data_IF_462275191188
#
_entry.id   IF_462275191188
#
_cell.length_a   1.000
_cell.length_b   1.000
_cell.length_c   1.000
_cell.angle_alpha   90.00
_cell.angle_beta   90.00
_cell.angle_gamma   90.00
#
_symmetry.space_group_name_H-M   'P 1'
#
loop_
_entity.id
_entity.type
_entity.pdbx_description
1 polymer ?
#
# COMPACT_ATOMS: atom_id res chain seq x y z
N UNK A 1 38.97 25.15 37.01
CA UNK A 1 40.22 24.90 36.81
C UNK A 1 40.55 23.55 36.27
N UNK A 2 40.55 23.92 34.74
CA UNK A 2 41.37 24.66 34.11
C UNK A 2 41.62 24.27 32.29
N UNK A 3 41.30 25.45 31.78
CA UNK A 3 41.96 25.57 30.30
C UNK A 3 41.52 24.52 28.73
N UNK A 4 41.03 25.39 28.00
CA UNK A 4 40.94 25.22 26.33
C UNK A 4 42.15 25.13 25.52
N UNK A 5 42.12 24.09 24.38
CA UNK A 5 43.43 24.44 23.29
C UNK A 5 41.87 24.07 22.28
N UNK A 6 42.88 24.97 21.37
CA UNK A 6 41.77 25.09 19.93
C UNK A 6 43.26 24.76 18.53
N UNK A 7 42.72 23.85 18.15
CA UNK A 7 43.73 24.76 16.50
C UNK A 7 42.51 24.33 15.38
N UNK A 8 42.56 25.75 14.50
CA UNK A 8 41.77 25.07 13.04
C UNK A 8 43.15 25.14 12.01
N UNK A 9 42.87 24.83 11.37
CA UNK A 9 43.86 24.58 10.16
C UNK A 9 43.25 24.25 9.00
N UNK A 10 43.73 26.03 8.42
CA UNK A 10 43.63 26.32 7.12
C UNK A 10 44.33 26.01 5.86
N UNK A 11 44.62 25.47 5.06
CA UNK A 11 45.74 25.56 3.87
C UNK A 11 44.74 26.03 2.63
N UNK A 12 45.12 26.84 2.18
CA UNK A 12 45.01 27.58 0.66
C UNK A 12 46.41 27.63 -0.32
N UNK A 13 45.82 27.37 -1.32
CA UNK A 13 46.89 27.55 -2.68
C UNK A 13 46.64 26.52 -3.74
N UNK A 14 45.78 27.16 -4.81
CA UNK A 14 46.19 27.86 -6.02
C UNK A 14 46.64 27.03 -7.30
N UNK A 15 46.20 27.08 -8.74
CA UNK A 15 45.18 27.36 -9.33
C UNK A 15 46.60 26.72 -10.71
N UNK A 16 46.01 26.29 -12.00
CA UNK A 16 46.42 25.78 -13.11
C UNK A 16 47.22 24.84 -13.99
N UNK A 17 45.75 24.50 -14.42
CA UNK A 17 46.59 22.80 -15.07
C UNK A 17 45.60 22.57 -16.42
N UNK A 18 45.32 23.37 -17.74
CA UNK A 18 44.46 23.02 -18.68
C UNK A 18 45.42 21.88 -19.30
N UNK A 19 44.60 20.17 -19.13
CA UNK A 19 44.76 19.45 -19.96
C UNK A 19 43.33 18.60 -20.03
N UNK A 20 43.00 18.95 -21.33
CA UNK A 20 41.61 18.28 -22.31
C UNK A 20 42.26 16.32 -22.42
N UNK A 21 41.76 15.77 -21.29
CA UNK A 21 41.67 14.84 -21.50
C UNK A 21 40.06 14.09 -22.17
N UNK A 22 40.27 13.38 -23.49
CA UNK A 22 39.04 12.97 -24.20
C UNK A 22 38.93 11.89 -23.23
N UNK A 23 37.75 12.07 -22.43
CA UNK A 23 36.86 10.75 -21.74
C UNK A 23 36.69 10.10 -22.84
N UNK A 24 36.42 8.91 -22.11
CA UNK A 24 36.02 7.50 -23.41
C UNK A 24 34.52 7.64 -23.10
N UNK A 25 33.66 7.97 -23.78
CA UNK A 25 31.95 8.10 -24.22
C UNK A 25 31.44 6.68 -23.37
N UNK A 26 31.23 6.44 -22.25
CA UNK A 26 30.59 5.10 -21.69
C UNK A 26 29.14 5.57 -22.16
N UNK A 27 28.92 4.18 -23.23
CA UNK A 27 27.63 4.34 -23.81
C UNK A 27 26.69 4.12 -22.48
N UNK A 28 25.45 5.39 -21.99
CA UNK A 28 24.58 5.10 -21.05
C UNK A 28 23.97 3.84 -21.29
N UNK A 29 23.65 3.11 -20.22
CA UNK A 29 22.53 1.92 -20.43
C UNK A 29 21.22 2.65 -20.80
N UNK A 30 20.59 2.27 -22.45
CA UNK A 30 19.38 2.10 -22.69
C UNK A 30 18.48 1.73 -21.71
N UNK A 31 17.79 2.55 -20.84
CA UNK A 31 16.76 2.57 -20.14
C UNK A 31 15.63 2.02 -20.88
N UNK A 32 15.40 0.86 -20.72
CA UNK A 32 14.27 0.21 -21.03
C UNK A 32 12.99 0.21 -20.08
N UNK A 33 11.96 1.58 -21.03
CA UNK A 33 10.92 1.88 -20.48
C UNK A 33 10.01 0.34 -20.48
N UNK A 34 9.72 -0.18 -19.10
CA UNK A 34 8.99 -1.40 -18.95
C UNK A 34 7.40 -0.78 -18.99
N UNK A 35 6.96 -0.82 -20.25
CA UNK A 35 5.57 0.00 -20.38
C UNK A 35 4.35 -0.82 -19.11
N UNK A 36 4.15 0.10 -18.24
CA UNK A 36 3.39 -0.47 -17.35
C UNK A 36 1.51 -0.77 -18.15
N UNK A 37 1.37 -2.05 -18.22
CA UNK A 37 -0.21 -1.93 -18.52
C UNK A 37 -1.18 -1.09 -18.05
N UNK A 38 -2.14 -1.14 -18.91
CA UNK A 38 -3.06 0.02 -18.65
C UNK A 38 -4.09 -0.50 -17.82
N UNK A 39 -4.07 -0.08 -16.78
CA UNK A 39 -4.98 -1.27 -15.96
C UNK A 39 -6.40 -0.69 -16.48
N UNK A 40 -7.33 -1.67 -16.56
CA UNK A 40 -8.92 -1.31 -16.24
C UNK A 40 -9.12 -0.52 -15.16
N UNK A 41 -10.11 0.33 -15.07
CA UNK A 41 -11.04 0.75 -13.92
C UNK A 41 -12.02 -0.48 -13.88
N UNK A 42 -11.65 -0.42 -12.37
CA UNK A 42 -12.73 -1.40 -11.83
C UNK A 42 -14.22 -0.60 -11.74
N UNK A 43 -15.53 -1.22 -12.28
CA UNK A 43 -16.48 -1.27 -12.67
C UNK A 43 -17.53 -1.71 -11.85
N UNK A 44 -17.22 -2.68 -10.84
CA UNK A 44 -18.19 -3.78 -10.46
C UNK A 44 -18.65 -2.88 -8.92
N UNK A 45 -19.81 -3.26 -9.12
CA UNK A 45 -20.96 -2.63 -8.31
C UNK A 45 -20.88 -3.29 -7.30
N UNK A 46 -21.16 -3.17 -5.78
CA UNK A 46 -21.60 -3.96 -5.06
C UNK A 46 -22.23 -2.75 -3.87
N UNK A 47 -23.25 -3.72 -2.85
CA UNK A 47 -24.39 -3.03 -1.77
C UNK A 47 -24.16 -3.71 -0.92
N UNK A 48 -24.02 -2.75 0.19
CA UNK A 48 -23.85 -3.53 1.32
C UNK A 48 -25.45 -4.04 1.95
N UNK A 49 -24.98 -5.43 2.45
CA UNK A 49 -26.77 -6.01 2.74
C UNK A 49 -26.62 -6.02 4.07
N UNK A 50 -25.48 -5.83 5.07
CA UNK A 50 -25.41 -5.80 6.39
C UNK A 50 -26.13 -4.49 7.05
N UNK A 51 -26.58 -4.22 8.13
CA UNK A 51 -26.89 -2.97 9.24
C UNK A 51 -25.90 -2.23 9.24
N UNK A 52 -24.68 -2.47 9.76
CA UNK A 52 -23.66 -1.41 10.07
C UNK A 52 -22.12 -2.60 9.76
N UNK A 53 -21.54 -2.08 8.53
CA UNK A 53 -20.43 -2.60 8.28
C UNK A 53 -18.85 -2.05 8.74
N UNK A 54 -18.00 -2.68 9.22
CA UNK A 54 -16.79 -1.89 8.82
C UNK A 54 -15.99 -2.13 7.94
N UNK A 55 -15.43 -0.61 7.48
CA UNK A 55 -14.28 -1.07 6.34
C UNK A 55 -13.23 -1.14 7.29
N UNK A 56 -11.61 -2.13 7.33
CA UNK A 56 -10.92 -2.37 8.15
C UNK A 56 -9.50 -2.27 7.14
N UNK A 57 -8.48 -1.19 7.72
CA UNK A 57 -6.84 -1.77 7.09
C UNK A 57 -5.77 -2.80 8.23
N UNK A 58 -5.74 -3.77 7.20
CA UNK A 58 -4.52 -4.49 8.29
C UNK A 58 -3.86 -3.60 8.71
N UNK A 59 -3.17 -4.16 9.99
CA UNK A 59 -2.34 -3.16 11.07
C UNK A 59 -0.49 -3.56 10.25
N UNK A 60 0.54 -3.24 10.61
CA UNK A 60 1.33 -3.24 9.45
C UNK A 60 2.17 -4.81 10.10
N UNK A 61 1.00 -5.52 11.05
CA UNK A 61 1.89 -6.68 11.51
C UNK A 61 0.49 -8.03 10.97
N UNK A 62 -0.61 -7.52 10.62
CA UNK A 62 -1.12 -8.31 9.93
C UNK A 62 -1.18 -8.95 8.48
N UNK A 63 -0.18 -8.79 8.19
CA UNK A 63 -0.22 -8.92 6.70
C UNK A 63 -1.33 -8.42 5.61
N UNK A 64 -1.42 -8.74 4.32
CA UNK A 64 -2.10 -7.28 3.35
C UNK A 64 -3.83 -8.00 3.51
N UNK A 65 -4.28 -8.92 4.29
CA UNK A 65 -6.12 -9.25 4.84
C UNK A 65 -5.82 -8.81 6.00
N UNK A 66 -7.06 -7.66 6.07
CA UNK A 66 -7.69 -7.45 6.93
C UNK A 66 -8.29 -8.69 7.68
N UNK A 67 -8.50 -8.53 9.04
CA UNK A 67 -9.40 -9.72 10.06
C UNK A 67 -9.98 -9.00 10.53
N UNK A 68 -11.02 -9.44 11.45
CA UNK A 68 -12.43 -8.64 12.16
C UNK A 68 -11.95 -7.24 13.36
N UNK A 69 -10.49 -8.05 13.56
CA UNK A 69 -9.57 -7.11 14.99
C UNK A 69 -9.11 -6.12 14.30
N UNK A 70 -8.78 -5.90 13.32
CA UNK A 70 -8.28 -5.30 12.04
C UNK A 70 -8.56 -3.74 12.53
N UNK A 71 -7.41 -2.33 12.73
CA UNK A 71 -8.27 -1.24 12.59
C UNK A 71 -9.44 -0.56 12.19
N UNK A 72 -10.57 0.20 12.45
CA UNK A 72 -11.94 0.61 11.64
C UNK A 72 -11.26 2.21 11.02
N UNK A 73 -10.98 1.68 9.77
CA UNK A 73 -11.22 3.26 8.88
C UNK A 73 -12.61 3.77 8.86
N UNK A 74 -13.88 3.49 8.61
CA UNK A 74 -14.93 3.87 8.28
C UNK A 74 -15.80 2.98 8.69
N UNK A 75 -17.24 3.12 8.58
CA UNK A 75 -18.53 2.05 8.73
C UNK A 75 -19.59 2.54 7.27
N UNK A 76 -19.80 1.79 6.62
CA UNK A 76 -20.77 1.56 5.98
C UNK A 76 -22.37 1.17 6.16
N UNK A 77 -23.27 1.47 5.54
CA UNK A 77 -25.30 1.25 6.50
C UNK A 77 -25.35 0.43 4.68
N UNK A 78 -26.68 -0.28 5.55
CA UNK A 78 -27.38 -0.98 4.20
C UNK A 78 -27.94 -0.30 3.32
N UNK A 79 -27.29 -0.66 1.93
CA UNK A 79 -28.02 -0.07 0.80
C UNK A 79 -26.74 0.69 0.24
N UNK A 80 -25.64 1.03 1.23
CA UNK A 80 -24.36 1.76 0.63
C UNK A 80 -23.93 1.02 -0.88
N UNK A 81 -23.47 1.68 -1.50
CA UNK A 81 -22.48 1.25 -2.85
C UNK A 81 -21.31 1.59 -2.86
N UNK A 82 -20.18 0.49 -3.22
CA UNK A 82 -19.01 0.37 -3.38
C UNK A 82 -18.89 -0.15 -4.37
N UNK A 83 -17.36 0.28 -4.90
CA UNK A 83 -17.03 0.01 -6.28
C UNK A 83 -15.60 -1.67 -5.82
N UNK A 84 -15.67 -2.47 -6.39
CA UNK A 84 -14.75 -3.62 -5.64
C UNK A 84 -14.34 -4.53 -6.78
N UNK A 85 -13.36 -4.89 -7.33
CA UNK A 85 -12.68 -5.90 -8.39
C UNK A 85 -11.69 -6.68 -7.59
N UNK A 86 -10.93 -6.41 -6.77
CA UNK A 86 -10.20 -6.48 -6.09
C UNK A 86 -10.79 -7.97 -4.73
N UNK A 87 -10.18 -8.81 -4.62
CA UNK A 87 -10.41 -9.85 -3.60
C UNK A 87 -9.09 -10.55 -2.95
N UNK A 88 -9.17 -10.20 -1.34
CA UNK A 88 -8.06 -10.39 -0.62
C UNK A 88 -8.89 -11.75 0.02
N UNK A 89 -8.15 -12.60 0.19
CA UNK A 89 -8.50 -13.67 0.84
C UNK A 89 -7.71 -14.68 2.20
N UNK A 90 -7.92 -14.40 3.23
CA UNK A 90 -7.91 -14.58 4.55
C UNK A 90 -7.26 -16.33 4.81
N UNK A 91 -5.79 -16.41 4.93
CA UNK A 91 -5.60 -17.83 5.10
C UNK A 91 -5.79 -18.30 6.38
N UNK A 92 -6.54 -19.55 6.49
CA UNK A 92 -6.76 -20.19 8.28
C UNK A 92 -6.66 -21.53 7.82
N UNK A 93 -5.74 -21.99 9.05
CA UNK A 93 -5.46 -23.61 9.04
C UNK A 93 -6.68 -24.22 9.00
N UNK A 94 -7.54 -23.72 9.91
CA UNK A 94 -9.08 -24.87 9.87
C UNK A 94 -10.24 -23.69 9.85
N UNK A 95 -11.45 -23.74 9.36
CA UNK A 95 -12.35 -23.09 8.78
C UNK A 95 -12.13 -21.72 8.87
N UNK A 96 -13.69 -20.94 8.39
CA UNK A 96 -13.44 -19.79 8.21
C UNK A 96 -12.62 -18.74 8.92
N UNK A 97 -12.35 -17.51 8.04
CA UNK A 97 -11.36 -16.24 8.56
C UNK A 97 -12.19 -15.40 9.66
N UNK A 98 -14.06 -15.36 9.19
CA UNK A 98 -14.68 -14.52 10.19
C UNK A 98 -16.01 -15.01 9.78
N UNK A 99 -17.13 -14.46 11.10
CA UNK A 99 -18.29 -14.52 10.79
C UNK A 99 -18.98 -13.32 10.84
N UNK A 100 -19.43 -12.64 9.38
CA UNK A 100 -20.37 -11.50 9.73
C UNK A 100 -21.21 -11.39 8.64
N UNK A 101 -22.11 -10.50 8.97
CA UNK A 101 -23.78 -10.41 8.03
C UNK A 101 -24.55 -11.59 7.84
N UNK A 102 -24.32 -12.57 9.17
CA UNK A 102 -25.19 -13.76 9.37
C UNK A 102 -24.52 -14.71 8.46
N UNK A 103 -23.20 -14.94 7.79
CA UNK A 103 -22.86 -15.81 7.19
C UNK A 103 -21.08 -15.67 7.13
N UNK A 104 -20.13 -16.92 7.14
CA UNK A 104 -19.05 -17.31 7.43
C UNK A 104 -18.14 -16.99 6.02
N UNK A 105 -16.76 -16.83 6.28
CA UNK A 105 -16.15 -16.26 4.96
C UNK A 105 -14.38 -16.18 5.21
N UNK A 106 -14.08 -15.89 4.05
CA UNK A 106 -12.75 -15.84 4.17
C UNK A 106 -12.03 -15.02 3.30
N UNK A 107 -13.17 -14.47 2.55
CA UNK A 107 -12.71 -12.99 1.56
C UNK A 107 -13.39 -11.98 2.22
N UNK A 108 -12.47 -11.19 1.97
CA UNK A 108 -12.53 -9.71 1.67
C UNK A 108 -12.44 -8.52 0.49
N UNK A 109 -13.53 -7.59 0.25
CA UNK A 109 -13.37 -6.85 -0.95
C UNK A 109 -12.87 -5.58 -0.61
N UNK A 110 -11.42 -5.77 -1.14
CA UNK A 110 -10.90 -4.40 -1.35
C UNK A 110 -11.82 -3.19 -1.87
N UNK A 111 -12.10 -2.14 -1.34
CA UNK A 111 -12.59 -1.02 -1.40
C UNK A 111 -12.20 -0.04 -0.93
N UNK A 112 -12.77 1.44 -1.47
CA UNK A 112 -11.69 2.70 -0.79
C UNK A 112 -12.02 2.41 0.56
N UNK A 113 -10.90 2.74 0.74
CA UNK A 113 -10.29 3.22 2.33
C UNK A 113 -10.00 1.54 3.06
N UNK A 114 -10.54 0.58 2.27
CA UNK A 114 -9.72 -0.76 3.48
C UNK A 114 -10.81 -1.74 2.62
N UNK A 115 -10.64 -2.91 3.68
CA UNK A 115 -11.29 -3.96 3.33
C UNK A 115 -12.30 -4.43 3.90
N UNK A 116 -13.81 -5.04 3.37
CA UNK A 116 -14.89 -5.17 3.91
C UNK A 116 -15.25 -6.72 3.52
N UNK A 117 -16.11 -7.87 4.73
CA UNK A 117 -16.21 -8.72 4.52
C UNK A 117 -17.08 -8.84 3.42
N UNK A 118 -16.56 -10.10 2.35
CA UNK A 118 -17.24 -10.43 1.64
C UNK A 118 -18.81 -10.45 1.57
N UNK A 119 -19.14 -11.68 2.77
CA UNK A 119 -20.40 -11.73 2.97
C UNK A 119 -21.40 -10.55 3.58
N UNK A 120 -20.79 -9.65 3.68
CA UNK A 120 -21.72 -8.49 3.87
C UNK A 120 -22.17 -7.55 2.47
N UNK A 121 -21.55 -7.79 1.13
CA UNK A 121 -21.74 -6.73 0.23
C UNK A 121 -23.12 -8.15 -0.79
N UNK A 122 -23.58 -7.55 -1.58
CA UNK A 122 -24.13 -8.45 -3.06
C UNK A 122 -23.75 -7.47 -4.42
N UNK A 123 -23.41 -8.19 -5.51
CA UNK A 123 -23.17 -7.70 -6.52
C UNK A 123 -24.56 -6.80 -7.35
N UNK A 124 -24.14 -5.67 -7.76
CA UNK A 124 -25.25 -5.26 -8.05
C UNK A 124 -24.97 -4.22 -10.10
#
# INVERSE_FOLDING_TARGET
MTRLITTAVVLAATFVGSGAVSAPVEAAPAQRSVAVPASTPCSTWWEVTGKKVAVRRPSWNEGPVATPSSPVHHYLRKGDRVVSCIVAIARTQSGPAYRKCGRDGSAWRVVQGGQVPATCLKRV
#
